data_IF_248718772463
#
_entry.id   IF_248718772463
#
_cell.length_a   1.000
_cell.length_b   1.000
_cell.length_c   1.000
_cell.angle_alpha   90.00
_cell.angle_beta   90.00
_cell.angle_gamma   90.00
#
_symmetry.space_group_name_H-M   'P 1'
#
loop_
_entity.id
_entity.type
_entity.pdbx_description
1 polymer ?
#
# COMPACT_ATOMS: atom_id res chain seq x y z
N UNK A 1 -18.11 -20.08 2.55
CA UNK A 1 -19.22 -18.44 2.33
C UNK A 1 -17.64 -17.68 1.76
N UNK A 2 -17.70 -17.23 -0.05
CA UNK A 2 -16.82 -16.98 -1.06
C UNK A 2 -16.36 -15.56 -0.05
N UNK A 3 -14.51 -14.97 -0.72
CA UNK A 3 -14.49 -14.17 -0.37
C UNK A 3 -13.94 -13.33 -1.17
N UNK A 4 -15.29 -12.99 -2.12
CA UNK A 4 -14.30 -12.56 -3.64
C UNK A 4 -15.05 -10.65 -3.30
N UNK A 5 -15.72 -10.27 -2.56
CA UNK A 5 -15.84 -9.22 -1.88
C UNK A 5 -14.84 -7.64 -1.59
N UNK A 6 -13.74 -8.40 -1.11
CA UNK A 6 -12.58 -7.63 -0.27
C UNK A 6 -12.27 -6.37 -1.49
N UNK A 7 -12.58 -6.06 -2.40
CA UNK A 7 -12.07 -4.99 -3.15
C UNK A 7 -13.54 -4.30 -4.08
N UNK A 8 -13.92 -3.48 -3.92
CA UNK A 8 -15.01 -2.82 -4.09
C UNK A 8 -14.43 -1.70 -5.32
N UNK A 9 -14.81 -1.62 -6.48
CA UNK A 9 -14.27 -0.85 -7.52
C UNK A 9 -14.90 0.80 -6.91
N UNK A 10 -14.69 1.96 -6.62
CA UNK A 10 -14.70 3.28 -6.68
C UNK A 10 -14.82 3.71 -7.55
N UNK A 11 -16.09 3.89 -8.60
CA UNK A 11 -16.31 4.57 -9.44
C UNK A 11 -16.51 6.50 -8.94
N UNK A 12 -15.16 7.45 -9.48
CA UNK A 12 -16.12 8.74 -9.35
C UNK A 12 -16.88 9.21 -10.13
N UNK A 13 -18.17 9.49 -9.90
CA UNK A 13 -19.21 10.40 -10.53
C UNK A 13 -18.84 11.73 -11.36
N UNK A 14 -17.96 11.37 -12.69
CA UNK A 14 -17.77 12.89 -13.35
C UNK A 14 -19.03 13.77 -12.98
N UNK A 15 -18.22 14.88 -12.51
CA UNK A 15 -19.08 16.17 -12.20
C UNK A 15 -18.98 17.34 -13.14
N UNK A 16 -18.54 16.76 -14.47
CA UNK A 16 -18.62 17.86 -15.61
C UNK A 16 -18.74 16.88 -16.42
N UNK A 17 -19.70 18.01 -17.83
CA UNK A 17 -20.10 17.26 -19.34
C UNK A 17 -19.04 16.85 -19.51
N UNK A 18 -17.85 17.22 -20.05
CA UNK A 18 -16.64 16.88 -20.29
C UNK A 18 -15.98 15.69 -19.68
N UNK A 19 -16.37 15.11 -18.48
CA UNK A 19 -15.82 13.77 -18.13
C UNK A 19 -17.16 12.73 -18.52
N UNK A 20 -17.72 13.19 -18.35
CA UNK A 20 -18.99 12.45 -19.32
C UNK A 20 -18.93 11.99 -20.63
N UNK A 21 -18.60 12.88 -21.29
CA UNK A 21 -18.04 12.35 -22.59
C UNK A 21 -17.08 11.79 -23.07
N UNK A 22 -15.73 11.87 -22.27
CA UNK A 22 -14.77 10.68 -22.06
C UNK A 22 -15.19 9.65 -21.73
N UNK A 23 -16.05 9.25 -20.79
CA UNK A 23 -16.52 8.16 -20.21
C UNK A 23 -17.11 7.61 -21.72
N UNK A 24 -18.16 8.37 -22.09
CA UNK A 24 -18.96 7.00 -23.21
C UNK A 24 -18.30 7.21 -24.59
N UNK A 25 -16.97 7.03 -24.47
CA UNK A 25 -15.94 7.41 -25.73
C UNK A 25 -15.22 5.87 -25.53
N UNK A 26 -15.16 5.78 -24.10
CA UNK A 26 -14.45 4.70 -23.73
C UNK A 26 -15.26 3.37 -23.62
N UNK A 27 -16.69 3.66 -23.99
CA UNK A 27 -17.26 2.21 -24.21
C UNK A 27 -16.79 1.31 -25.94
N UNK A 28 -16.70 -0.12 -25.47
CA UNK A 28 -16.57 -0.62 -26.96
C UNK A 28 -17.27 -1.15 -27.91
N UNK A 29 -18.63 -0.27 -27.22
CA UNK A 29 -19.81 -1.10 -27.84
C UNK A 29 -20.69 -0.42 -28.83
N UNK A 30 -20.34 0.55 -29.38
CA UNK A 30 -21.11 1.66 -30.68
C UNK A 30 -19.92 1.76 -31.71
N UNK A 31 -19.65 0.83 -32.92
CA UNK A 31 -18.99 0.76 -34.08
C UNK A 31 -19.81 0.97 -34.95
N UNK A 32 -20.08 2.39 -35.76
CA UNK A 32 -20.98 2.56 -37.15
C UNK A 32 -20.13 1.68 -37.90
N UNK A 33 -21.18 0.81 -38.97
CA UNK A 33 -20.72 -0.36 -39.90
C UNK A 33 -20.32 0.78 -40.94
N UNK A 34 -18.93 0.57 -41.72
CA UNK A 34 -18.44 1.02 -42.97
C UNK A 34 -19.20 0.88 -43.80
N UNK A 35 -20.07 1.91 -44.72
CA UNK A 35 -20.82 1.15 -45.79
C UNK A 35 -19.24 1.90 -46.83
N UNK A 36 -19.41 0.84 -47.75
CA UNK A 36 -18.33 1.29 -48.97
C UNK A 36 -19.01 1.85 -50.11
N UNK A 37 -18.59 3.16 -50.34
CA UNK A 37 -19.21 3.05 -52.12
C UNK A 37 -18.06 4.08 -52.55
N UNK A 38 -17.48 3.20 -53.93
CA UNK A 38 -16.62 4.27 -55.09
C UNK A 38 -17.44 4.77 -55.52
N UNK A 39 -16.33 5.94 -56.19
CA UNK A 39 -16.14 5.97 -57.82
C UNK A 39 -15.04 7.45 -57.83
N UNK A 40 -14.23 7.67 -58.42
CA UNK A 40 -13.71 7.59 -59.54
C UNK A 40 -13.63 9.11 -60.26
N UNK A 41 -12.63 9.41 -60.40
CA UNK A 41 -11.69 10.20 -61.13
C UNK A 41 -12.05 11.61 -61.80
N UNK A 42 -10.76 12.46 -62.02
CA UNK A 42 -10.80 13.42 -62.44
C UNK A 42 -9.98 14.55 -61.80
N UNK A 43 -8.79 14.78 -62.57
CA UNK A 43 -8.10 16.35 -63.03
C UNK A 43 -7.49 17.40 -62.33
N UNK A 44 -6.70 17.50 -63.06
CA UNK A 44 -5.49 19.03 -62.42
C UNK A 44 -5.94 20.31 -61.89
N UNK A 45 -4.47 20.94 -61.30
CA UNK A 45 -4.08 22.36 -61.09
C UNK A 45 -3.38 22.82 -59.89
N UNK A 46 -2.46 22.96 -59.79
CA UNK A 46 -1.41 24.54 -59.31
C UNK A 46 -1.84 25.08 -58.18
N UNK A 47 -0.65 25.42 -57.19
CA UNK A 47 -0.10 26.55 -56.74
C UNK A 47 -0.14 27.01 -55.28
N UNK A 48 0.83 27.23 -54.87
CA UNK A 48 1.04 27.89 -53.72
C UNK A 48 0.93 28.17 -52.61
N UNK A 49 1.71 27.82 -51.23
CA UNK A 49 1.76 28.68 -50.49
C UNK A 49 1.41 28.59 -48.51
N UNK A 50 1.34 27.79 -48.18
CA UNK A 50 1.64 28.66 -46.66
C UNK A 50 2.30 27.15 -46.09
N UNK A 51 3.24 26.83 -45.21
CA UNK A 51 3.92 26.46 -44.11
C UNK A 51 3.22 26.48 -42.84
N UNK A 52 2.57 26.35 -42.36
CA UNK A 52 2.06 26.48 -41.32
C UNK A 52 2.14 25.78 -40.36
N UNK A 53 3.24 25.43 -39.80
CA UNK A 53 3.87 24.43 -38.56
C UNK A 53 2.50 24.64 -37.46
N UNK A 54 1.75 24.03 -37.54
CA UNK A 54 0.90 23.34 -36.57
C UNK A 54 0.94 22.12 -35.82
N UNK A 55 2.50 21.81 -35.31
CA UNK A 55 2.68 20.47 -34.77
C UNK A 55 1.78 20.40 -33.24
N UNK A 56 0.49 20.50 -33.55
CA UNK A 56 -0.26 19.37 -32.21
C UNK A 56 0.29 18.18 -31.86
N UNK A 57 0.94 18.32 -30.73
CA UNK A 57 0.91 17.14 -30.31
C UNK A 57 1.33 17.13 -28.72
N UNK A 58 0.41 18.04 -28.27
CA UNK A 58 0.21 17.86 -26.88
C UNK A 58 -0.40 16.59 -26.81
N UNK A 59 0.55 15.55 -26.20
CA UNK A 59 -0.32 14.19 -25.99
C UNK A 59 -0.65 14.39 -24.64
N UNK A 60 -1.81 15.06 -24.20
CA UNK A 60 -2.20 14.57 -22.80
C UNK A 60 -2.50 13.08 -22.60
N UNK A 61 -1.49 12.80 -21.92
CA UNK A 61 -1.05 11.09 -21.38
C UNK A 61 -1.93 11.28 -20.67
N UNK A 62 -3.49 10.88 -20.75
CA UNK A 62 -4.93 10.73 -19.28
C UNK A 62 -3.97 9.64 -19.13
N UNK A 63 -3.11 10.09 -17.47
CA UNK A 63 -2.45 8.92 -16.51
C UNK A 63 -3.94 8.69 -16.31
N UNK A 64 -4.31 6.95 -16.16
CA UNK A 64 -5.19 6.17 -16.05
C UNK A 64 -4.82 6.19 -14.20
N UNK A 65 -5.25 7.19 -13.53
CA UNK A 65 -4.78 6.47 -12.09
C UNK A 65 -5.28 5.92 -11.21
N UNK A 66 -5.24 5.20 -10.76
CA UNK A 66 -5.07 4.10 -9.94
C UNK A 66 -5.43 4.50 -8.73
N UNK A 67 -6.01 4.51 -7.78
CA UNK A 67 -6.06 4.87 -5.95
C UNK A 67 -6.54 3.29 -5.09
N UNK A 68 -5.73 2.98 -3.77
CA UNK A 68 -5.96 2.18 -3.15
C UNK A 68 -6.71 2.45 -1.96
N UNK A 69 -7.69 2.63 -0.83
CA UNK A 69 -7.93 2.85 0.41
C UNK A 69 -8.05 1.77 1.24
N UNK A 70 -7.78 2.11 2.20
CA UNK A 70 -7.50 0.74 3.42
C UNK A 70 -8.65 1.15 4.29
N UNK A 71 -9.41 0.44 4.24
CA UNK A 71 -10.51 0.58 5.24
C UNK A 71 -10.84 -0.13 6.32
N UNK A 72 -12.00 0.25 7.15
CA UNK A 72 -12.19 -1.29 8.18
C UNK A 72 -10.39 -1.40 8.85
N UNK A 73 -10.10 -0.07 9.46
CA UNK A 73 -8.53 -0.28 10.49
C UNK A 73 -9.05 -0.91 12.08
N UNK A 74 -10.43 -1.30 12.23
CA UNK A 74 -10.81 -1.61 13.59
C UNK A 74 -10.14 -2.74 14.74
N UNK A 75 -9.63 -3.41 13.89
CA UNK A 75 -8.85 -5.06 14.55
C UNK A 75 -7.26 -4.20 14.69
N UNK A 76 -6.81 -3.51 14.45
CA UNK A 76 -5.58 -3.69 14.46
C UNK A 76 -5.12 -3.74 15.91
N UNK A 77 -3.84 -3.57 16.09
CA UNK A 77 -2.81 -3.29 17.33
C UNK A 77 -3.16 -3.98 18.34
N UNK A 78 -2.52 -5.58 17.86
CA UNK A 78 -2.43 -6.56 19.07
C UNK A 78 -1.54 -6.27 20.15
N UNK A 79 -1.89 -6.72 21.19
CA UNK A 79 -1.33 -6.89 22.43
C UNK A 79 -0.36 -8.40 22.54
N UNK A 80 -0.43 -9.08 21.48
CA UNK A 80 0.38 -9.95 21.43
C UNK A 80 0.51 -10.57 19.91
N UNK A 81 1.12 -11.54 19.40
CA UNK A 81 1.05 -12.89 17.92
C UNK A 81 0.19 -13.24 18.44
N UNK A 82 -0.73 -13.56 17.41
CA UNK A 82 -1.78 -15.01 17.21
C UNK A 82 -1.41 -15.77 18.04
N UNK A 83 -1.96 -16.95 18.44
CA UNK A 83 -1.78 -17.89 18.73
C UNK A 83 -2.30 -19.41 17.64
N UNK A 84 -1.73 -20.21 17.32
CA UNK A 84 -1.82 -21.32 16.21
C UNK A 84 -3.07 -21.37 15.65
N UNK A 85 -4.16 -21.55 16.48
CA UNK A 85 -5.45 -21.54 16.13
C UNK A 85 -6.58 -21.18 15.98
N UNK A 86 -5.81 -19.74 15.80
CA UNK A 86 -6.11 -18.78 15.22
C UNK A 86 -5.71 -17.63 14.44
N UNK A 87 -5.39 -17.79 13.17
CA UNK A 87 -3.68 -17.18 11.94
C UNK A 87 -4.14 -16.18 11.90
N UNK A 88 -4.95 -15.46 11.90
CA UNK A 88 -5.63 -14.01 11.82
C UNK A 88 -4.73 -13.49 10.44
N UNK A 89 -4.80 -13.99 9.38
CA UNK A 89 -3.34 -13.77 8.07
C UNK A 89 -4.01 -13.10 7.05
N UNK A 90 -2.96 -11.93 6.72
CA UNK A 90 -2.86 -11.05 5.83
C UNK A 90 -3.44 -11.68 4.59
N UNK A 91 -5.02 -11.33 4.12
CA UNK A 91 -5.00 -11.75 2.97
C UNK A 91 -4.65 -11.88 1.42
N UNK A 92 -4.45 -10.11 1.70
CA UNK A 92 -3.56 -10.20 0.35
C UNK A 92 -2.35 -10.45 0.14
N UNK A 93 -1.60 -11.84 1.07
CA UNK A 93 -0.60 -12.24 0.63
C UNK A 93 -0.38 -13.35 0.15
N UNK A 94 -1.77 -13.52 -0.61
CA UNK A 94 -1.94 -14.80 -1.21
C UNK A 94 -1.97 -14.29 -2.78
N UNK A 95 -2.42 -13.28 -3.07
CA UNK A 95 -2.15 -12.24 -4.52
C UNK A 95 -0.56 -12.52 -4.95
N UNK A 96 -0.93 -12.71 -6.49
CA UNK A 96 0.38 -12.18 -7.32
C UNK A 96 0.74 -11.41 -6.65
N UNK A 97 0.86 -10.21 -6.74
CA UNK A 97 0.73 -8.69 -6.37
C UNK A 97 2.21 -9.03 -5.06
N UNK A 98 1.70 -10.08 -3.94
CA UNK A 98 2.43 -10.29 -2.70
C UNK A 98 3.99 -10.84 -2.77
N UNK A 99 3.83 -11.83 -4.42
CA UNK A 99 5.03 -12.22 -4.57
C UNK A 99 6.36 -11.77 -5.30
N UNK A 100 5.73 -9.75 -5.31
CA UNK A 100 5.99 -9.01 -6.33
C UNK A 100 7.41 -8.32 -5.14
N UNK A 101 8.58 -8.26 -5.17
CA UNK A 101 10.01 -7.54 -4.22
C UNK A 101 9.16 -6.23 -4.01
N UNK A 102 9.85 -5.64 -3.13
CA UNK A 102 9.74 -4.25 -2.50
C UNK A 102 10.56 -3.42 -3.72
N UNK A 103 9.41 -2.52 -4.12
CA UNK A 103 10.62 -1.54 -4.94
C UNK A 103 11.23 -0.36 -4.55
N UNK A 104 12.23 0.13 -4.99
CA UNK A 104 13.47 0.77 -4.75
C UNK A 104 12.56 2.05 -4.32
N UNK A 105 11.68 3.23 -5.09
CA UNK A 105 10.14 3.94 -4.95
C UNK A 105 9.64 3.76 -3.34
N UNK A 106 8.99 2.37 -2.94
CA UNK A 106 8.37 2.19 -1.35
C UNK A 106 9.96 2.16 -0.34
N UNK A 107 11.05 1.70 -0.55
CA UNK A 107 12.06 1.35 0.29
C UNK A 107 12.84 2.77 0.75
N UNK A 108 13.13 3.61 -0.92
CA UNK A 108 13.61 5.48 -0.31
C UNK A 108 12.40 6.02 0.64
N UNK A 109 11.23 5.70 0.12
CA UNK A 109 9.82 6.27 1.06
C UNK A 109 9.74 5.79 2.32
N UNK A 110 10.16 5.11 2.66
CA UNK A 110 9.53 4.45 3.85
C UNK A 110 10.88 3.94 4.95
N UNK A 111 12.01 3.62 4.08
CA UNK A 111 12.94 2.79 5.16
C UNK A 111 13.76 3.99 5.88
N UNK A 112 13.71 5.32 5.98
CA UNK A 112 14.68 6.50 6.60
C UNK A 112 13.91 6.53 7.60
N UNK A 113 12.08 6.24 7.94
CA UNK A 113 12.18 6.54 9.00
C UNK A 113 11.68 5.35 9.75
N UNK A 114 11.54 4.04 9.52
CA UNK A 114 11.58 2.83 10.08
C UNK A 114 13.15 2.64 10.53
N UNK A 115 13.72 2.61 10.13
CA UNK A 115 15.69 2.05 10.60
C UNK A 115 15.97 3.21 11.38
N UNK A 116 14.97 4.56 11.35
CA UNK A 116 15.56 5.15 12.93
C UNK A 116 14.68 4.90 14.06
N UNK A 117 15.49 4.60 15.20
CA UNK A 117 14.83 4.33 16.45
C UNK A 117 14.51 5.92 17.16
N UNK A 118 15.08 6.57 16.71
CA UNK A 118 14.41 8.08 17.37
C UNK A 118 12.90 8.47 17.19
N UNK A 119 13.19 8.32 15.31
CA UNK A 119 11.75 8.52 14.93
C UNK A 119 10.05 7.04 15.28
N UNK A 120 10.97 6.27 15.43
CA UNK A 120 10.42 5.16 15.79
C UNK A 120 9.63 4.92 17.40
N UNK A 121 10.51 5.81 17.74
CA UNK A 121 10.29 6.21 19.67
C UNK A 121 9.15 7.25 19.73
N UNK A 122 10.37 8.29 19.22
CA UNK A 122 9.34 9.83 19.37
C UNK A 122 8.43 10.15 18.50
N UNK A 123 8.37 9.65 17.40
CA UNK A 123 7.49 10.38 16.68
C UNK A 123 6.32 9.42 16.25
N UNK A 124 6.50 8.28 16.31
CA UNK A 124 5.18 7.29 16.40
C UNK A 124 4.67 6.20 17.47
N UNK A 125 5.73 6.14 18.33
CA UNK A 125 5.17 5.47 19.55
C UNK A 125 4.46 6.08 20.94
N UNK A 126 5.39 7.20 20.70
CA UNK A 126 4.56 8.54 21.78
C UNK A 126 3.58 8.66 21.50
N UNK A 127 3.19 9.47 20.07
CA UNK A 127 2.06 9.86 19.31
C UNK A 127 0.92 8.67 19.53
N UNK A 128 1.43 7.15 19.20
CA UNK A 128 -0.28 6.25 19.54
C UNK A 128 -0.37 6.53 21.28
N UNK A 129 0.96 6.22 21.72
CA UNK A 129 -0.01 6.25 23.49
C UNK A 129 -0.65 7.68 23.81
N UNK A 130 0.23 9.03 23.63
CA UNK A 130 -0.66 9.91 23.50
C UNK A 130 -2.35 9.96 23.10
N UNK A 131 -2.45 9.20 21.91
CA UNK A 131 -3.43 8.67 21.31
C UNK A 131 -4.45 7.67 22.02
N UNK A 132 -3.85 6.67 22.50
CA UNK A 132 -4.51 5.88 23.00
C UNK A 132 -4.78 6.37 24.64
N UNK A 133 -4.10 7.36 25.23
CA UNK A 133 -4.45 8.20 26.35
C UNK A 133 -5.66 8.88 26.68
N UNK A 134 -6.42 8.59 25.65
CA UNK A 134 -7.68 9.47 25.60
C UNK A 134 -9.12 8.69 26.17
N UNK A 135 -8.90 7.59 25.92
CA UNK A 135 -10.09 6.17 26.46
C UNK A 135 -9.50 6.03 27.48
N UNK A 136 -11.21 5.89 27.99
CA UNK A 136 -11.44 5.97 29.69
C UNK A 136 -10.63 4.68 30.04
N UNK A 137 -10.50 3.77 28.91
CA UNK A 137 -10.76 2.53 29.68
C UNK A 137 -8.83 2.10 29.93
N UNK A 138 -7.69 3.06 29.30
CA UNK A 138 -6.25 2.94 28.82
C UNK A 138 -5.35 2.64 30.03
N UNK A 139 -5.52 1.67 29.56
CA UNK A 139 -4.34 0.26 30.81
C UNK A 139 -2.98 0.49 29.72
N UNK A 140 -1.80 1.46 30.41
CA UNK A 140 -0.88 1.39 30.11
C UNK A 140 -0.14 0.23 29.64
N UNK A 141 0.01 -0.94 30.65
CA UNK A 141 0.90 -2.22 30.44
C UNK A 141 0.35 -2.72 29.01
N UNK A 142 -1.03 -2.91 28.75
CA UNK A 142 -1.67 -3.27 27.79
C UNK A 142 -0.98 -2.42 26.10
N UNK A 143 -1.18 -1.30 26.89
CA UNK A 143 -0.40 -0.25 25.39
C UNK A 143 1.28 -0.36 25.33
N UNK A 144 1.88 -0.88 26.25
CA UNK A 144 2.93 -0.66 26.35
C UNK A 144 3.74 -2.68 25.67
N UNK A 145 2.38 -3.51 25.30
CA UNK A 145 2.35 -4.63 25.23
C UNK A 145 2.69 -4.45 23.98
N UNK A 146 1.16 -4.00 23.24
CA UNK A 146 0.67 -3.26 21.55
C UNK A 146 1.98 -2.81 21.18
N UNK A 147 2.78 -1.44 21.69
CA UNK A 147 3.71 -1.30 21.12
C UNK A 147 4.62 -1.73 20.76
N UNK A 148 4.85 -2.96 21.82
CA UNK A 148 6.09 -4.09 21.60
C UNK A 148 6.13 -5.00 20.43
N UNK A 149 4.89 -5.03 19.82
CA UNK A 149 4.63 -6.19 19.02
C UNK A 149 5.09 -5.04 17.88
N UNK A 150 4.33 -4.03 17.86
CA UNK A 150 4.33 -2.56 16.65
C UNK A 150 6.28 -2.68 16.40
N UNK A 151 6.43 -2.24 17.55
CA UNK A 151 8.54 -2.33 17.12
C UNK A 151 8.99 -3.39 16.89
N UNK A 152 8.64 -4.55 17.18
CA UNK A 152 8.60 -6.17 16.13
C UNK A 152 8.51 -6.31 14.81
N UNK A 153 7.13 -5.71 14.35
CA UNK A 153 6.56 -5.49 13.26
C UNK A 153 7.64 -4.61 12.13
N UNK A 154 7.45 -3.81 12.71
CA UNK A 154 9.06 -2.30 11.94
C UNK A 154 10.25 -2.58 12.02
N UNK A 155 11.04 -3.92 12.97
CA UNK A 155 11.88 -4.33 12.73
C UNK A 155 11.96 -5.66 11.50
N UNK A 156 10.90 -6.21 11.53
CA UNK A 156 10.91 -7.26 10.03
C UNK A 156 10.67 -6.56 8.75
N UNK A 157 10.06 -5.63 9.26
CA UNK A 157 9.61 -4.48 7.56
C UNK A 157 11.20 -4.08 7.67
N UNK A 158 11.54 -3.39 8.05
CA UNK A 158 13.06 -2.74 7.65
C UNK A 158 13.74 -3.97 7.06
N UNK A 159 14.29 -4.62 7.89
CA UNK A 159 14.71 -6.07 7.48
C UNK A 159 14.31 -6.50 6.14
N UNK A 160 12.97 -6.71 5.88
CA UNK A 160 12.58 -7.09 4.80
C UNK A 160 12.96 -6.34 3.62
N UNK A 161 12.71 -4.84 3.66
CA UNK A 161 13.08 -4.12 2.37
C UNK A 161 14.72 -4.28 2.25
N UNK A 162 15.57 -4.10 3.14
CA UNK A 162 17.22 -4.11 3.37
C UNK A 162 17.23 -5.32 2.54
N UNK A 163 16.62 -6.45 2.14
CA UNK A 163 17.19 -7.96 1.97
C UNK A 163 16.14 -7.98 0.29
N UNK A 164 15.41 -6.99 -0.04
CA UNK A 164 14.77 -6.76 -1.53
C UNK A 164 13.70 -8.29 -1.24
N UNK A 165 13.11 -8.41 -0.14
CA UNK A 165 11.90 -9.85 -0.29
C UNK A 165 11.09 -9.07 -0.50
N UNK A 166 9.68 -9.83 -1.08
CA UNK A 166 8.32 -9.77 -1.05
C UNK A 166 7.36 -9.07 0.28
N UNK A 167 6.38 -8.90 0.20
CA UNK A 167 5.60 -8.59 0.80
C UNK A 167 5.10 -10.53 1.72
N UNK A 168 5.29 -11.07 0.47
CA UNK A 168 4.90 -12.41 0.66
C UNK A 168 5.65 -13.07 1.37
N UNK A 169 6.93 -12.74 1.70
CA UNK A 169 8.49 -13.16 2.22
C UNK A 169 8.33 -12.53 3.55
N UNK A 170 7.56 -11.48 3.37
CA UNK A 170 7.81 -10.98 4.82
C UNK A 170 6.63 -11.42 6.15
N UNK A 171 5.68 -11.57 5.21
CA UNK A 171 4.50 -12.47 6.54
C UNK A 171 5.29 -13.92 6.92
N UNK A 172 6.29 -14.70 6.10
CA UNK A 172 6.89 -15.29 6.63
C UNK A 172 7.71 -15.58 7.79
N UNK A 173 8.43 -14.08 7.55
CA UNK A 173 9.11 -13.91 9.03
C UNK A 173 8.66 -14.21 10.20
N UNK A 174 9.22 -15.08 11.06
CA UNK A 174 9.11 -15.16 12.70
C UNK A 174 8.89 -13.62 13.35
N UNK A 175 8.07 -14.03 13.89
CA UNK A 175 7.54 -12.67 14.73
C UNK A 175 8.13 -12.24 15.74
N UNK A 176 8.62 -10.83 15.79
CA UNK A 176 9.50 -10.57 16.54
C UNK A 176 8.55 -9.67 17.52
N UNK A 177 8.81 -9.66 18.86
CA UNK A 177 8.82 -8.67 19.87
C UNK A 177 9.54 -7.55 20.44
N UNK A 178 9.40 -6.40 20.88
CA UNK A 178 10.78 -5.80 20.99
C UNK A 178 9.85 -4.38 22.29
N UNK A 179 10.63 -4.85 23.53
CA UNK A 179 10.59 -4.81 24.84
C UNK A 179 11.71 -3.88 25.15
N UNK A 180 10.74 -2.33 26.03
CA UNK A 180 11.63 -1.57 26.07
C UNK A 180 11.99 -1.66 27.79
N UNK A 181 13.49 -1.83 28.39
CA UNK A 181 13.47 -1.99 29.82
C UNK A 181 13.44 -0.69 30.26
N UNK A 182 13.35 -0.27 31.20
CA UNK A 182 13.12 0.49 31.90
C UNK A 182 14.36 0.87 32.66
N UNK A 183 15.30 1.14 32.41
CA UNK A 183 16.91 1.50 32.98
C UNK A 183 16.26 2.47 33.66
N UNK A 184 16.84 2.49 35.52
CA UNK A 184 16.90 3.74 36.16
C UNK A 184 17.64 4.66 35.53
N UNK A 185 16.61 6.52 35.79
CA UNK A 185 16.83 7.44 34.94
C UNK A 185 18.61 8.24 35.29
N UNK A 186 19.19 7.42 36.13
CA UNK A 186 20.61 7.41 36.67
C UNK A 186 21.90 7.05 35.50
N UNK A 187 21.35 6.08 34.64
CA UNK A 187 22.28 5.56 33.65
C UNK A 187 21.40 5.41 32.30
N UNK A 188 22.09 6.94 31.85
CA UNK A 188 21.32 6.90 30.92
C UNK A 188 21.38 6.44 29.14
N UNK A 189 21.70 5.08 29.27
CA UNK A 189 21.21 4.04 28.44
C UNK A 189 19.98 3.33 28.05
N UNK A 190 18.76 3.90 27.05
CA UNK A 190 17.58 2.92 26.48
C UNK A 190 17.82 1.82 26.18
N UNK A 191 17.67 0.64 26.84
CA UNK A 191 18.06 -1.04 26.09
C UNK A 191 16.58 -1.38 26.04
N UNK A 192 17.07 -1.94 24.62
CA UNK A 192 16.05 -2.83 23.88
C UNK A 192 15.99 -4.04 24.03
N UNK A 193 15.17 -5.04 24.47
CA UNK A 193 14.91 -6.74 24.51
C UNK A 193 14.15 -6.93 22.85
N UNK A 194 15.11 -8.00 22.18
CA UNK A 194 14.55 -8.71 21.01
C UNK A 194 13.92 -10.17 21.68
N UNK A 195 12.74 -10.18 21.57
CA UNK A 195 12.56 -11.65 21.90
C UNK A 195 11.98 -12.28 20.52
N UNK A 196 12.69 -13.29 19.77
CA UNK A 196 12.04 -13.84 18.60
C UNK A 196 10.79 -14.91 19.10
N UNK A 197 10.04 -14.96 18.55
CA UNK A 197 8.62 -15.74 18.35
C UNK A 197 9.29 -17.29 17.99
N UNK A 198 9.91 -18.15 18.50
CA UNK A 198 10.64 -19.16 17.63
C UNK A 198 9.60 -20.35 16.65
N UNK A 199 8.72 -19.64 16.68
CA UNK A 199 7.47 -20.70 16.06
C UNK A 199 7.16 -19.93 15.04
N UNK A 200 7.89 -20.43 14.01
CA UNK A 200 7.32 -19.74 12.42
C UNK A 200 5.56 -19.60 12.34
N UNK A 201 5.46 -18.63 11.60
CA UNK A 201 3.89 -18.47 10.91
C UNK A 201 3.89 -19.59 10.34
N UNK A 202 3.36 -20.99 10.57
CA UNK A 202 2.63 -22.14 10.38
C UNK A 202 1.81 -21.89 9.27
N UNK A 203 1.94 -21.09 8.03
CA UNK A 203 0.89 -20.95 7.11
C UNK A 203 1.56 -22.54 6.33
N UNK A 204 1.05 -23.48 6.73
CA UNK A 204 1.11 -24.58 6.32
C UNK A 204 -0.57 -24.51 5.12
N UNK A 205 -0.68 -24.54 4.33
CA UNK A 205 -1.31 -24.61 3.25
C UNK A 205 -1.36 -25.61 2.23
N UNK A 206 -1.84 -26.58 1.80
CA UNK A 206 -2.22 -27.56 0.75
C UNK A 206 -2.67 -26.48 -0.19
#
# INVERSE_FOLDING_TARGET
RNTDNWLVKYEVKPNNERDRLLQSLSDPQLRPEQQTNKNKEGDQNTDDTQNTAIDETTTTTTTNDIHIAAIDNGLAFPFKHPDEWRTYPFHWAWLKQAKIPFSDEIKCHVLPFISDMNFVQHELCDEIQRLFSQDKDYDRRLVERQLSIMRGQILNLAQAMRDGKSPFELVQMPGVIVERRHIDPTVGHRQFKRKLNDRYPLFSWF
#
